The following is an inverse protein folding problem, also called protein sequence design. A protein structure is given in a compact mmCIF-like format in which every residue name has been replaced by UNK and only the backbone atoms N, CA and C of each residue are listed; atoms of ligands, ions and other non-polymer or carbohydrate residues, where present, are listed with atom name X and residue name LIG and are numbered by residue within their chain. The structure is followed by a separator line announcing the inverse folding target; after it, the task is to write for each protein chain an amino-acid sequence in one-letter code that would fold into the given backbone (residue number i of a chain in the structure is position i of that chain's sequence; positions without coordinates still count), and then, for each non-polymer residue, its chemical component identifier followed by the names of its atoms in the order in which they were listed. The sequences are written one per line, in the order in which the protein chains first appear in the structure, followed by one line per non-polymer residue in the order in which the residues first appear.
data_IF_182591646512
#
_entry.id   IF_182591646512
#
_cell.length_a   1.000
_cell.length_b   1.000
_cell.length_c   1.000
_cell.angle_alpha   90.00
_cell.angle_beta   90.00
_cell.angle_gamma   90.00
#
_symmetry.space_group_name_H-M   'P 1'
#
loop_
_entity.id
_entity.type
_entity.pdbx_description
1 polymer ?
#
# COMPACT_ATOMS: atom_id res chain seq x y z
N UNK A 1 -3.08 -46.16 -40.49
CA UNK A 1 -2.34 -45.06 -40.73
C UNK A 1 -2.34 -44.09 -39.83
N UNK A 2 -1.56 -43.76 -38.91
CA UNK A 2 -0.76 -42.38 -38.10
C UNK A 2 -1.98 -41.37 -38.48
N UNK A 3 -2.97 -41.55 -37.50
CA UNK A 3 -4.01 -39.82 -37.66
C UNK A 3 -2.94 -38.95 -37.65
N UNK A 4 -1.79 -38.02 -38.42
CA UNK A 4 -0.85 -36.87 -38.49
C UNK A 4 -1.56 -36.10 -37.89
N UNK A 5 -1.10 -35.31 -36.70
CA UNK A 5 -1.83 -33.94 -36.19
C UNK A 5 -1.79 -32.87 -38.01
N UNK A 6 -2.87 -32.40 -37.15
CA UNK A 6 -3.06 -31.41 -39.16
C UNK A 6 -2.14 -30.02 -38.61
N UNK A 7 -0.96 -30.09 -39.48
CA UNK A 7 -0.95 -28.76 -39.54
C UNK A 7 -0.88 -27.78 -39.01
N UNK A 8 -2.41 -27.44 -39.60
CA UNK A 8 -2.80 -25.96 -39.12
C UNK A 8 -3.30 -25.96 -37.88
N UNK A 9 -3.36 -26.68 -37.15
CA UNK A 9 -3.66 -26.71 -35.64
C UNK A 9 -2.53 -26.16 -34.86
N UNK A 10 -1.23 -27.03 -35.20
CA UNK A 10 -0.02 -26.68 -34.73
C UNK A 10 0.23 -25.30 -35.23
N UNK A 11 0.20 -24.94 -36.51
CA UNK A 11 0.45 -23.47 -36.47
C UNK A 11 -0.47 -22.28 -35.60
N UNK A 12 -2.10 -22.60 -35.52
CA UNK A 12 -2.73 -22.05 -34.55
C UNK A 12 -1.89 -21.95 -33.31
N UNK A 13 -1.96 -23.04 -32.68
CA UNK A 13 -1.35 -22.96 -31.22
C UNK A 13 0.04 -22.65 -30.90
N UNK A 14 1.13 -22.28 -32.21
CA UNK A 14 2.30 -21.10 -32.26
C UNK A 14 1.63 -19.78 -32.09
N UNK A 15 1.04 -19.88 -33.05
CA UNK A 15 0.30 -18.58 -33.48
C UNK A 15 0.13 -17.34 -32.40
N UNK A 16 -1.39 -18.55 -30.75
CA UNK A 16 -1.66 -18.43 -29.67
C UNK A 16 0.06 -17.86 -28.65
N UNK A 17 0.61 -19.02 -28.52
CA UNK A 17 1.80 -18.75 -28.18
C UNK A 17 2.56 -17.93 -28.03
N UNK A 18 3.12 -17.09 -29.56
CA UNK A 18 3.69 -16.30 -29.62
C UNK A 18 3.40 -14.76 -29.13
N UNK A 19 1.94 -14.92 -29.31
CA UNK A 19 1.13 -13.64 -29.03
C UNK A 19 0.81 -13.50 -27.58
N UNK A 20 0.79 -14.94 -26.60
CA UNK A 20 1.02 -14.66 -25.12
C UNK A 20 2.11 -13.97 -24.65
N UNK A 21 3.19 -14.62 -25.52
CA UNK A 21 4.62 -14.28 -25.31
C UNK A 21 4.93 -12.76 -25.38
N UNK A 22 4.29 -12.58 -26.38
CA UNK A 22 4.22 -10.48 -26.66
C UNK A 22 3.37 -9.64 -25.47
N UNK A 23 2.17 -10.26 -24.92
CA UNK A 23 1.30 -9.86 -24.26
C UNK A 23 2.23 -9.72 -22.73
N UNK A 24 3.36 -10.90 -22.35
CA UNK A 24 3.84 -11.38 -21.09
C UNK A 24 4.95 -9.94 -21.21
N UNK A 25 5.57 -9.62 -22.59
CA UNK A 25 6.87 -8.65 -22.84
C UNK A 25 6.05 -7.74 -22.01
N UNK A 26 5.23 -6.75 -22.89
CA UNK A 26 5.16 -5.77 -22.97
C UNK A 26 4.38 -5.42 -21.08
N UNK A 27 3.81 -6.14 -20.65
CA UNK A 27 3.21 -6.13 -19.01
C UNK A 27 4.29 -6.75 -17.98
N UNK A 28 5.63 -7.05 -18.98
CA UNK A 28 6.81 -6.69 -18.26
C UNK A 28 7.55 -5.40 -18.18
N UNK A 29 7.67 -5.12 -18.88
CA UNK A 29 7.87 -3.87 -19.36
C UNK A 29 7.54 -2.73 -18.22
N UNK A 30 6.05 -2.57 -18.42
CA UNK A 30 5.49 -1.65 -17.32
C UNK A 30 5.74 -2.48 -16.02
N UNK A 31 5.62 -3.66 -15.66
CA UNK A 31 5.98 -3.66 -14.04
C UNK A 31 7.07 -3.20 -13.68
N UNK A 32 8.21 -3.83 -14.62
CA UNK A 32 9.57 -3.57 -14.19
C UNK A 32 9.81 -2.04 -13.85
N UNK A 33 9.37 -1.03 -14.92
CA UNK A 33 9.12 0.63 -14.54
C UNK A 33 8.81 1.00 -13.10
N UNK A 34 7.19 -0.13 -13.04
CA UNK A 34 7.16 0.64 -11.83
C UNK A 34 7.86 0.09 -10.55
N UNK A 35 8.41 -1.30 -10.68
CA UNK A 35 9.12 -2.04 -9.54
C UNK A 35 9.95 -0.58 -9.48
N UNK A 36 10.95 -0.05 -10.16
CA UNK A 36 11.85 0.69 -10.15
C UNK A 36 11.38 2.23 -9.42
N UNK A 37 10.12 2.20 -10.14
CA UNK A 37 9.36 4.16 -9.80
C UNK A 37 8.60 4.01 -8.18
N UNK A 38 8.89 2.28 -7.38
CA UNK A 38 8.19 2.28 -6.18
C UNK A 38 9.22 2.03 -5.33
N UNK A 39 10.27 1.23 -5.93
CA UNK A 39 11.55 1.06 -5.02
C UNK A 39 12.36 2.77 -5.15
N UNK A 40 12.73 3.43 -6.11
CA UNK A 40 12.68 4.98 -5.90
C UNK A 40 11.93 5.41 -4.58
N UNK A 41 10.22 5.66 -5.04
CA UNK A 41 9.51 6.17 -3.62
C UNK A 41 9.75 6.13 -2.49
N UNK A 42 9.80 4.21 -2.48
CA UNK A 42 10.14 4.23 -0.85
C UNK A 42 11.40 4.44 -0.76
N UNK A 43 12.64 4.38 -1.43
CA UNK A 43 13.50 4.92 -0.74
C UNK A 43 13.72 6.79 -0.40
N UNK A 44 12.84 7.61 -0.82
CA UNK A 44 12.93 8.72 -0.60
C UNK A 44 11.71 8.66 0.31
N UNK A 45 10.84 8.02 0.78
CA UNK A 45 10.15 8.04 2.03
C UNK A 45 10.66 7.22 3.64
N UNK A 46 11.72 6.80 3.31
CA UNK A 46 12.98 6.22 4.04
C UNK A 46 13.27 6.94 4.72
N UNK A 47 13.69 8.11 4.32
CA UNK A 47 14.17 9.83 4.91
C UNK A 47 13.37 9.88 5.89
N UNK A 48 12.00 9.83 5.98
CA UNK A 48 11.08 9.93 7.36
C UNK A 48 11.51 9.56 8.69
N UNK A 49 11.81 8.40 8.70
CA UNK A 49 13.03 7.98 9.90
C UNK A 49 14.03 8.83 10.28
N UNK A 50 14.22 9.63 9.94
CA UNK A 50 15.64 10.72 10.01
C UNK A 50 15.33 12.32 10.08
N UNK A 51 13.62 12.50 9.52
CA UNK A 51 12.86 13.78 9.16
C UNK A 51 12.10 14.00 10.38
N UNK A 52 12.31 14.98 11.28
CA UNK A 52 11.07 15.52 12.58
C UNK A 52 9.82 15.56 11.65
N UNK A 53 8.39 15.23 12.18
CA UNK A 53 7.52 15.76 11.85
C UNK A 53 7.12 17.20 11.46
N UNK A 54 7.62 17.92 12.07
CA UNK A 54 7.36 19.52 11.31
C UNK A 54 8.09 19.78 9.96
N UNK A 55 9.33 19.10 9.44
CA UNK A 55 9.90 19.04 8.71
C UNK A 55 9.38 18.47 6.89
N UNK A 56 8.22 17.30 7.40
CA UNK A 56 7.65 16.43 6.74
C UNK A 56 7.42 17.18 4.90
N UNK A 57 6.83 18.68 5.44
CA UNK A 57 6.08 19.76 4.39
C UNK A 57 6.57 20.20 3.45
N UNK A 58 7.95 20.78 4.23
CA UNK A 58 9.28 21.58 3.22
C UNK A 58 10.26 20.64 2.57
N UNK A 59 10.83 18.82 3.90
CA UNK A 59 11.90 18.81 2.92
C UNK A 59 11.37 17.21 2.58
N UNK A 60 10.55 16.50 2.88
CA UNK A 60 10.15 14.93 2.06
C UNK A 60 8.90 14.94 1.53
N UNK A 61 7.62 15.32 1.41
CA UNK A 61 5.96 15.56 0.57
C UNK A 61 6.46 16.00 -0.23
N UNK A 62 7.26 17.25 -0.97
CA UNK A 62 7.27 17.24 -2.33
C UNK A 62 8.15 16.50 -3.41
N UNK A 63 9.15 16.05 -2.90
CA UNK A 63 9.86 15.22 -3.33
C UNK A 63 8.73 13.43 -3.66
N UNK A 64 8.21 13.18 -2.30
CA UNK A 64 7.72 11.80 -2.68
C UNK A 64 6.31 12.07 -3.85
N UNK A 65 5.44 13.00 -3.07
CA UNK A 65 4.54 13.30 -4.56
C UNK A 65 4.65 13.56 -5.37
N UNK A 66 6.10 14.11 -6.29
CA UNK A 66 6.91 13.91 -7.83
C UNK A 66 6.68 12.38 -8.04
N UNK A 67 7.32 11.38 -7.07
CA UNK A 67 7.69 10.76 -7.52
C UNK A 67 6.94 9.53 -7.19
N UNK A 68 5.79 10.01 -6.77
CA UNK A 68 4.46 9.21 -6.85
C UNK A 68 3.16 9.36 -7.83
N UNK A 69 3.61 10.91 -8.62
CA UNK A 69 3.16 11.26 -10.18
C UNK A 69 3.85 10.11 -11.11
N UNK A 70 4.99 9.55 -10.83
CA UNK A 70 5.39 8.63 -11.92
C UNK A 70 4.82 7.41 -11.81
N UNK A 71 4.78 6.85 -10.59
CA UNK A 71 4.20 5.76 -10.17
C UNK A 71 2.57 5.85 -10.96
N UNK A 72 1.83 6.83 -10.32
CA UNK A 72 0.27 6.78 -10.91
C UNK A 72 0.11 6.95 -12.53
N UNK A 73 1.13 7.42 -13.21
CA UNK A 73 1.37 7.28 -14.79
C UNK A 73 1.41 6.09 -15.49
N UNK A 74 2.63 5.31 -14.94
CA UNK A 74 2.61 3.67 -15.22
C UNK A 74 1.25 2.90 -14.44
N UNK A 75 1.46 3.17 -13.57
CA UNK A 75 -0.26 2.51 -12.90
C UNK A 75 -1.03 2.76 -13.84
N UNK A 76 -1.11 3.35 -14.97
CA UNK A 76 -2.49 3.81 -15.73
C UNK A 76 -2.40 3.24 -16.63
N UNK A 77 -0.90 2.93 -17.41
CA UNK A 77 -0.65 2.74 -18.41
C UNK A 77 -0.69 0.94 -18.26
N UNK A 78 0.22 0.53 -17.09
CA UNK A 78 -0.68 -0.51 -16.69
C UNK A 78 -1.77 -1.24 -16.95
N UNK A 79 -2.73 -0.58 -16.24
CA UNK A 79 -4.24 -0.65 -16.59
C UNK A 79 -4.90 -0.42 -17.87
N UNK A 80 -4.47 0.07 -18.54
CA UNK A 80 -4.71 0.11 -19.75
C UNK A 80 -4.29 -1.35 -21.33
N UNK A 81 -3.10 -1.40 -20.96
CA UNK A 81 -2.81 -2.86 -21.59
C UNK A 81 -3.39 -4.13 -20.85
N UNK A 82 -3.28 -4.20 -19.33
CA UNK A 82 -3.43 -5.01 -18.72
C UNK A 82 -5.01 -5.65 -19.03
N UNK A 83 -6.18 -4.37 -19.14
CA UNK A 83 -7.49 -4.66 -19.53
C UNK A 83 -7.97 -5.17 -20.75
N UNK A 84 -6.73 -5.32 -21.55
CA UNK A 84 -7.15 -5.85 -23.11
C UNK A 84 -6.79 -7.49 -23.20
N UNK A 85 -6.38 -8.03 -21.69
CA UNK A 85 -6.49 -9.63 -21.42
C UNK A 85 -6.52 -9.89 -20.29
N UNK A 86 -7.15 -11.16 -20.47
CA UNK A 86 -7.48 -11.87 -19.11
C UNK A 86 -7.00 -11.62 -18.20
N UNK A 87 -7.80 -11.47 -16.72
CA UNK A 87 -6.92 -10.66 -15.63
C UNK A 87 -6.56 -11.91 -15.02
N UNK A 88 -7.28 -12.96 -14.28
CA UNK A 88 -6.83 -13.94 -13.90
C UNK A 88 -5.35 -14.78 -14.38
N UNK A 89 -5.70 -14.94 -15.72
CA UNK A 89 -4.25 -15.02 -16.26
C UNK A 89 -2.77 -14.46 -16.40
N UNK A 90 -2.84 -13.16 -15.90
CA UNK A 90 -1.66 -12.36 -15.98
C UNK A 90 -1.39 -11.61 -14.76
N UNK A 91 -2.90 -11.53 -13.77
CA UNK A 91 -2.10 -10.80 -12.10
C UNK A 91 -0.72 -10.90 -11.42
N UNK A 92 -0.42 -12.25 -11.05
CA UNK A 92 0.94 -12.83 -10.78
C UNK A 92 2.08 -11.63 -11.33
N UNK A 93 1.75 -11.08 -12.28
CA UNK A 93 2.78 -9.81 -12.71
C UNK A 93 2.93 -8.69 -11.96
N UNK A 94 2.02 -8.38 -11.51
CA UNK A 94 1.96 -6.92 -11.28
C UNK A 94 1.59 -6.61 -10.03
N UNK A 95 0.51 -8.04 -9.17
CA UNK A 95 -0.02 -7.92 -7.41
C UNK A 95 1.33 -7.46 -6.47
N UNK A 96 2.43 -8.00 -7.11
CA UNK A 96 3.27 -7.32 -5.83
C UNK A 96 4.06 -5.96 -6.01
N UNK A 97 3.85 -5.18 -7.69
CA UNK A 97 4.70 -4.10 -8.19
C UNK A 97 2.68 -2.96 -7.46
N UNK A 98 1.89 -3.53 -7.51
CA UNK A 98 0.70 -2.72 -7.28
C UNK A 98 0.85 -2.62 -5.96
N UNK A 99 0.84 -3.53 -5.13
CA UNK A 99 0.61 -3.49 -3.52
C UNK A 99 2.00 -2.57 -3.03
N UNK A 100 2.96 -2.90 -3.70
CA UNK A 100 3.69 -1.63 -3.42
C UNK A 100 3.12 -0.26 -3.61
N UNK A 101 2.54 0.05 -4.84
CA UNK A 101 2.78 1.41 -4.87
C UNK A 101 1.35 1.82 -4.16
N UNK A 102 0.59 0.57 -3.96
CA UNK A 102 -0.52 0.95 -2.66
C UNK A 102 -0.03 1.28 -1.60
N UNK A 103 0.74 0.69 -0.91
CA UNK A 103 1.27 1.15 0.59
C UNK A 103 2.39 2.45 0.35
N UNK A 104 3.11 2.55 -0.62
CA UNK A 104 3.73 4.09 -0.53
C UNK A 104 3.10 5.05 -0.40
N UNK A 105 1.89 5.09 -1.38
CA UNK A 105 0.12 6.02 -1.50
C UNK A 105 -0.32 6.56 -0.28
N UNK A 106 -0.61 5.43 0.79
CA UNK A 106 -1.22 4.83 2.24
C UNK A 106 -0.37 5.72 3.31
N UNK A 107 0.98 5.28 2.77
CA UNK A 107 1.62 5.78 3.58
C UNK A 107 2.16 7.21 3.70
N UNK A 108 2.44 7.81 2.03
CA UNK A 108 2.38 9.07 2.00
C UNK A 108 0.95 9.96 2.48
N UNK A 109 0.23 9.32 2.30
CA UNK A 109 -1.10 10.03 3.04
C UNK A 109 -1.32 9.95 3.93
N UNK A 110 -0.88 8.76 5.34
CA UNK A 110 -0.61 9.09 6.70
C UNK A 110 0.48 10.16 6.94
N UNK A 111 1.52 10.37 6.29
CA UNK A 111 2.21 11.57 6.50
C UNK A 111 1.88 12.77 5.86
N UNK A 112 0.36 13.04 5.75
CA UNK A 112 -0.01 14.48 5.27
C UNK A 112 0.49 14.77 4.17
N UNK A 113 0.97 14.05 3.21
CA UNK A 113 1.03 14.12 1.36
C UNK A 113 -0.44 13.73 0.98
N UNK A 114 -0.94 13.75 -0.36
CA UNK A 114 -1.73 13.88 -1.57
C UNK A 114 -2.95 14.64 -0.61
N UNK A 115 -3.13 15.44 -0.10
CA UNK A 115 -3.69 16.85 -0.25
C UNK A 115 -4.69 17.12 -1.28
N UNK A 116 -5.67 17.75 -1.17
CA UNK A 116 -6.72 18.45 -2.17
C UNK A 116 -7.50 19.64 -1.27
N UNK A 117 -7.66 20.96 -2.31
CA UNK A 117 -8.40 21.76 -1.87
C UNK A 117 -10.04 21.35 -1.20
N UNK A 118 -10.38 20.25 -1.52
CA UNK A 118 -11.27 19.93 -0.60
C UNK A 118 -11.23 19.12 0.64
N UNK A 119 -9.80 18.37 1.10
CA UNK A 119 -9.35 17.77 2.18
C UNK A 119 -7.78 17.81 2.32
N UNK A 120 -7.43 19.31 3.02
CA UNK A 120 -6.00 18.95 3.36
C UNK A 120 -5.56 17.46 3.82
N UNK A 121 -3.86 17.39 3.41
CA UNK A 121 -3.07 16.61 4.12
C UNK A 121 -3.21 16.56 5.68
N UNK A 122 -4.03 15.50 6.46
CA UNK A 122 -3.82 15.06 7.69
C UNK A 122 -2.76 14.45 8.53
N UNK A 123 -2.18 14.45 9.08
CA UNK A 123 -1.41 13.48 9.95
C UNK A 123 -2.29 12.15 10.40
N UNK A 124 -1.89 11.04 9.86
CA UNK A 124 -2.87 9.95 10.77
C UNK A 124 -4.26 9.68 9.76
N UNK A 125 -3.93 10.56 8.53
CA UNK A 125 -5.19 9.69 7.86
C UNK A 125 -5.02 8.51 6.65
N UNK A 126 -6.09 7.81 7.21
CA UNK A 126 -6.05 6.18 6.02
C UNK A 126 -6.78 6.65 4.62
N UNK A 127 -6.14 6.02 3.55
CA UNK A 127 -7.10 6.32 2.78
C UNK A 127 -7.94 4.78 2.06
N UNK A 128 -8.83 5.30 2.28
CA UNK A 128 -10.02 4.00 1.19
C UNK A 128 -9.64 3.55 0.51
N UNK A 129 -10.21 2.09 -0.19
CA UNK A 129 -9.85 1.78 -1.62
C UNK A 129 -10.37 2.71 -2.37
N UNK A 130 -11.35 2.63 -2.48
CA UNK A 130 -11.57 3.83 -3.47
C UNK A 130 -11.16 5.04 -4.37
N UNK A 131 -10.49 5.73 -2.56
CA UNK A 131 -9.04 7.01 -2.40
C UNK A 131 -8.46 6.67 -3.48
N UNK A 132 -8.15 5.44 -3.18
CA UNK A 132 -6.20 5.04 -3.73
C UNK A 132 -6.81 4.69 -4.84
N UNK A 133 -7.63 4.08 -5.59
CA UNK A 133 -8.10 3.67 -6.96
C UNK A 133 -8.54 5.06 -7.74
N UNK A 134 -8.78 6.01 -6.86
CA UNK A 134 -8.91 7.75 -7.89
C UNK A 134 -7.67 8.02 -7.78
N UNK A 135 -6.52 7.95 -6.69
CA UNK A 135 -5.65 8.29 -7.11
C UNK A 135 -4.55 8.10 -8.13
N UNK A 136 -4.88 6.71 -8.11
CA UNK A 136 -3.93 5.46 -8.90
C UNK A 136 -4.77 5.84 -10.76
N UNK A 137 -5.83 6.30 -10.55
CA UNK A 137 -6.77 6.50 -11.46
C UNK A 137 -7.19 5.21 -12.41
N UNK A 138 -7.51 3.90 -11.19
CA UNK A 138 -7.75 2.97 -11.76
C UNK A 138 -9.03 2.47 -11.43
N UNK A 139 -9.52 1.46 -11.74
CA UNK A 139 -10.65 1.21 -11.23
C UNK A 139 -9.88 -0.10 -10.45
N UNK A 140 -11.83 -0.60 -8.99
CA UNK A 140 -11.48 -0.77 -7.54
C UNK A 140 -12.39 -2.30 -7.71
N UNK A 141 -11.82 -3.45 -7.25
CA UNK A 141 -12.83 -4.46 -7.11
C UNK A 141 -13.88 -4.82 -7.88
N UNK A 142 -13.19 -4.78 -9.04
CA UNK A 142 -14.58 -4.83 -10.85
C UNK A 142 -15.04 -6.34 -10.89
N UNK A 143 -16.04 -6.61 -10.38
CA UNK A 143 -16.52 -8.04 -10.56
C UNK A 143 -17.62 -8.39 -12.07
N UNK A 144 -17.92 -7.35 -12.59
CA UNK A 144 -18.91 -7.34 -13.64
C UNK A 144 -18.42 -7.88 -15.20
N UNK A 145 -16.92 -7.48 -15.28
CA UNK A 145 -16.53 -7.66 -16.63
C UNK A 145 -14.93 -8.12 -15.70
N UNK A 146 -13.86 -8.61 -16.95
CA UNK A 146 -12.48 -8.80 -17.20
C UNK A 146 -11.60 -7.67 -17.48
N UNK A 147 -11.11 -7.04 -16.45
CA UNK A 147 -10.23 -5.75 -16.51
C UNK A 147 -9.67 -5.93 -15.49
N UNK A 148 -8.20 -5.09 -15.62
CA UNK A 148 -7.82 -4.46 -14.42
C UNK A 148 -8.30 -3.69 -13.36
N UNK A 149 -8.11 -3.96 -12.26
CA UNK A 149 -8.62 -3.72 -11.36
C UNK A 149 -7.62 -3.92 -9.72
N UNK A 150 -7.63 -3.03 -8.77
CA UNK A 150 -7.05 -3.37 -7.32
C UNK A 150 -8.00 -4.18 -6.80
N UNK A 151 -7.53 -5.15 -6.00
CA UNK A 151 -8.18 -6.30 -5.53
C UNK A 151 -8.38 -6.10 -3.89
N UNK A 152 -8.98 -5.99 -3.58
CA UNK A 152 -9.22 -5.80 -1.90
C UNK A 152 -8.32 -6.59 -1.22
N UNK A 153 -7.90 -7.47 -1.27
CA UNK A 153 -6.78 -8.09 -1.13
C UNK A 153 -5.25 -7.80 -0.94
N UNK A 154 -4.97 -7.12 -1.91
CA UNK A 154 -3.66 -6.44 -2.48
C UNK A 154 -4.04 -5.26 -1.63
N UNK A 155 -4.89 -4.09 -1.26
CA UNK A 155 -5.06 -3.27 -0.76
C UNK A 155 -4.81 -3.81 1.17
N UNK A 156 -5.95 -4.94 1.24
CA UNK A 156 -5.59 -4.94 2.51
C UNK A 156 -3.87 -5.40 3.17
N UNK A 157 -3.70 -6.18 2.27
CA UNK A 157 -1.97 -6.67 2.39
C UNK A 157 -1.14 -5.65 2.78
N UNK A 158 -1.14 -3.95 1.98
CA UNK A 158 -0.64 -3.32 1.94
C UNK A 158 -0.81 -2.37 3.46
N UNK A 159 -1.52 -2.64 3.91
CA UNK A 159 -1.87 -2.42 5.27
C UNK A 159 -1.70 -3.01 6.10
N UNK A 160 -0.95 -4.19 5.93
CA UNK A 160 -0.16 -4.71 6.76
C UNK A 160 1.20 -4.88 6.70
N UNK A 161 1.67 -4.03 5.22
CA UNK A 161 3.01 -3.40 5.36
C UNK A 161 2.81 -2.33 5.88
N UNK A 162 1.81 -1.60 6.21
CA UNK A 162 2.47 -0.20 6.69
C UNK A 162 2.11 -0.17 8.32
N UNK A 163 1.45 -1.26 8.80
CA UNK A 163 1.48 -1.39 9.92
C UNK A 163 2.68 -1.55 10.74
N UNK A 164 3.83 -2.93 9.70
CA UNK A 164 4.84 -2.80 9.95
C UNK A 164 6.36 -1.09 9.76
N UNK A 165 5.93 -0.78 9.01
CA UNK A 165 6.97 0.41 8.70
C UNK A 165 6.18 1.61 10.01
N UNK A 166 4.98 1.84 10.23
CA UNK A 166 4.53 2.08 11.16
C UNK A 166 5.21 2.10 12.47
N UNK A 167 5.19 0.55 12.44
CA UNK A 167 5.88 0.41 14.02
C UNK A 167 7.35 0.50 14.20
N UNK A 168 8.10 0.42 12.97
CA UNK A 168 9.40 1.46 13.02
C UNK A 168 9.35 2.61 13.03
N UNK A 169 8.59 3.62 12.23
CA UNK A 169 8.99 4.71 12.68
C UNK A 169 8.58 5.41 14.11
N UNK A 170 7.95 4.59 14.75
CA UNK A 170 7.15 5.48 16.06
C UNK A 170 8.77 5.36 17.04
N UNK A 171 9.51 4.22 17.05
CA UNK A 171 10.72 3.97 18.00
C UNK A 171 11.53 5.77 17.11
N UNK A 172 11.53 6.25 16.10
CA UNK A 172 12.17 6.98 15.30
C UNK A 172 11.69 8.13 15.63
N UNK A 173 10.40 8.42 15.68
CA UNK A 173 9.85 9.44 16.25
C UNK A 173 9.95 10.10 17.34
N UNK A 174 9.70 8.97 18.59
CA UNK A 174 10.51 9.36 19.92
C UNK A 174 11.86 9.70 19.93
N UNK A 175 12.29 9.16 19.06
CA UNK A 175 14.18 9.75 19.05
C UNK A 175 14.44 11.09 18.95
N UNK A 176 13.46 11.60 17.99
CA UNK A 176 13.30 12.73 17.53
C UNK A 176 12.80 14.03 18.21
N UNK A 177 11.86 12.83 19.31
CA UNK A 177 11.32 14.30 20.05
C UNK A 177 9.86 14.37 20.02
N UNK A 178 9.00 13.77 18.61
CA UNK A 178 8.28 13.72 18.21
C UNK A 178 6.98 13.02 18.68
N UNK A 179 6.77 12.87 19.97
CA UNK A 179 6.20 12.12 21.11
C UNK A 179 4.08 12.13 20.39
N UNK A 180 3.84 13.42 20.44
CA UNK A 180 2.50 13.24 19.29
C UNK A 180 2.33 12.29 18.27
N UNK A 181 3.27 12.05 17.59
CA UNK A 181 3.63 11.30 16.04
C UNK A 181 3.67 9.94 16.74
N UNK A 182 3.95 9.70 17.68
CA UNK A 182 4.19 8.31 18.23
C UNK A 182 2.69 7.92 19.11
N UNK A 183 1.95 8.53 19.65
CA UNK A 183 1.07 8.29 20.28
C UNK A 183 -0.59 8.59 18.82
N UNK A 184 -0.32 8.70 18.13
CA UNK A 184 -0.92 8.82 16.52
C UNK A 184 -0.88 7.65 16.08
N UNK A 185 0.72 6.97 15.77
CA UNK A 185 0.90 5.83 15.12
C UNK A 185 0.11 4.44 16.24
N UNK A 186 0.64 5.12 17.30
CA UNK A 186 -0.08 3.64 18.36
C UNK A 186 -1.70 3.45 18.42
N UNK A 187 -2.89 4.43 18.23
CA UNK A 187 -3.85 4.58 18.11
C UNK A 187 -4.52 4.12 16.64
N UNK A 188 -4.06 4.65 15.66
CA UNK A 188 -4.02 4.16 14.51
C UNK A 188 -3.55 2.65 13.82
N UNK A 189 -2.60 2.10 14.14
CA UNK A 189 -2.44 0.99 14.36
C UNK A 189 -3.44 -0.19 15.08
N UNK A 190 -3.25 0.50 16.24
CA UNK A 190 -4.67 -0.43 16.95
C UNK A 190 -5.91 -0.32 16.38
N UNK A 191 -6.53 0.89 16.20
CA UNK A 191 -7.54 0.44 15.16
C UNK A 191 -7.60 0.20 13.94
N UNK A 192 -6.76 0.02 13.16
CA UNK A 192 -6.47 -0.77 11.87
C UNK A 192 -6.57 -2.11 12.46
N UNK A 193 -5.67 -2.72 13.31
CA UNK A 193 -5.67 -4.27 13.96
C UNK A 193 -7.37 -4.25 14.12
N UNK A 194 -8.09 -3.52 15.09
CA UNK A 194 -9.37 -3.73 15.53
C UNK A 194 -10.18 -4.20 14.14
N UNK A 195 -10.31 -3.11 12.98
CA UNK A 195 -10.38 -3.17 11.86
C UNK A 195 -10.66 -4.97 11.37
N UNK A 196 -9.31 -4.95 11.16
CA UNK A 196 -9.10 -6.53 10.74
C UNK A 196 -9.76 -7.10 11.60
N UNK A 197 -9.98 -7.47 12.69
CA UNK A 197 -10.37 -8.64 13.34
C UNK A 197 -12.13 -8.45 13.34
N UNK A 198 -12.40 -7.61 12.92
CA UNK A 198 -13.81 -7.45 12.06
C UNK A 198 -14.16 -8.53 11.02
N UNK A 199 -13.04 -8.02 10.17
CA UNK A 199 -13.01 -9.03 8.83
C UNK A 199 -13.05 -10.40 8.82
N UNK A 200 -13.81 -11.54 8.46
CA UNK A 200 -13.98 -12.97 8.45
C UNK A 200 -13.20 -13.36 7.30
N UNK A 201 -11.63 -13.25 7.62
CA UNK A 201 -10.59 -13.65 6.09
C UNK A 201 -10.89 -15.23 6.63
N UNK A 202 -10.61 -16.00 5.09
CA UNK A 202 -10.08 -17.71 5.36
C UNK A 202 -9.02 -17.51 5.47
N UNK A 203 -8.37 -19.04 5.87
CA UNK A 203 -7.10 -19.63 6.15
C UNK A 203 -5.89 -19.55 4.83
N UNK A 204 -5.57 -18.01 4.48
CA UNK A 204 -4.76 -18.05 3.73
C UNK A 204 -3.64 -16.79 3.96
N UNK A 205 -2.84 -16.38 2.72
CA UNK A 205 -1.76 -15.59 3.09
C UNK A 205 -2.11 -14.05 3.71
N UNK A 206 -3.28 -13.62 3.23
CA UNK A 206 -4.12 -12.35 4.28
C UNK A 206 -4.25 -12.45 5.67
N UNK A 207 -4.94 -13.62 5.73
CA UNK A 207 -4.81 -14.19 7.00
C UNK A 207 -3.76 -14.47 8.45
N UNK A 208 -2.41 -15.00 7.48
CA UNK A 208 -1.24 -14.57 8.37
C UNK A 208 -0.46 -13.61 8.21
N UNK A 209 -0.77 -12.56 7.28
CA UNK A 209 -0.22 -11.18 7.36
C UNK A 209 -0.79 -10.13 8.69
N UNK A 210 -2.31 -10.57 8.54
CA UNK A 210 -3.31 -9.87 9.32
C UNK A 210 -2.61 -10.16 10.89
N UNK A 211 -2.52 -12.13 10.99
CA UNK A 211 -2.32 -12.40 12.53
C UNK A 211 -0.91 -11.40 12.60
N UNK A 212 -0.40 -11.43 11.97
CA UNK A 212 0.97 -10.88 12.53
C UNK A 212 0.89 -9.42 12.83
N UNK A 213 -0.22 -8.65 12.83
CA UNK A 213 -0.23 -7.08 12.77
C UNK A 213 -0.08 -6.78 14.75
N UNK A 214 -0.76 -8.03 15.17
CA UNK A 214 -0.46 -8.30 16.81
C UNK A 214 0.74 -7.28 17.26
N UNK A 215 2.08 -8.29 16.34
CA UNK A 215 3.44 -7.74 17.19
C UNK A 215 4.21 -6.26 17.14
N UNK A 216 3.52 -5.78 16.20
CA UNK A 216 3.50 -4.16 15.91
C UNK A 216 2.67 -3.80 16.29
N UNK A 217 1.26 -3.90 16.85
CA UNK A 217 0.51 -2.95 17.85
C UNK A 217 1.57 -3.26 19.33
N UNK A 218 1.60 -4.69 19.75
CA UNK A 218 3.04 -4.47 21.04
C UNK A 218 3.60 -3.88 21.29
N UNK A 219 4.15 -3.76 19.90
CA UNK A 219 5.63 -2.23 19.87
C UNK A 219 5.16 -1.04 19.81
N UNK A 220 4.34 -0.99 19.11
CA UNK A 220 3.74 0.78 19.67
C UNK A 220 2.86 0.74 20.74
N UNK A 221 2.69 0.04 21.40
CA UNK A 221 2.18 -0.33 22.75
C UNK A 221 2.92 0.66 23.88
N UNK A 222 3.85 -0.91 23.79
CA UNK A 222 5.57 -0.34 24.25
C UNK A 222 5.88 0.83 24.52
N UNK A 223 6.20 1.37 23.24
CA UNK A 223 6.66 2.88 23.23
C UNK A 223 5.96 3.31 23.54
N UNK A 224 4.55 3.87 23.67
CA UNK A 224 3.51 4.99 24.24
C UNK A 224 3.38 4.06 25.77
N UNK A 225 3.24 3.54 26.28
CA UNK A 225 3.80 2.80 28.07
C UNK A 225 4.72 3.78 28.52
N UNK A 226 6.01 3.59 27.87
CA UNK A 226 7.45 4.03 27.79
C UNK A 226 7.47 5.57 27.91
N UNK A 227 7.15 6.41 26.94
CA UNK A 227 6.66 7.60 27.08
C UNK A 227 5.47 7.97 28.36
N UNK A 228 4.64 7.55 28.30
CA UNK A 228 3.90 7.26 29.63
C UNK A 228 4.13 7.44 31.03
N UNK A 229 5.25 6.26 31.31
CA UNK A 229 6.23 6.68 32.61
C UNK A 229 6.70 7.59 32.65
N UNK A 230 7.50 8.28 31.61
CA UNK A 230 8.55 9.20 32.07
C UNK A 230 7.73 10.26 31.51
N UNK A 231 6.44 10.75 32.12
CA UNK A 231 5.92 11.95 31.66
C UNK A 231 5.93 12.85 30.54
N UNK A 232 6.27 12.16 29.40
CA UNK A 232 6.88 12.88 28.23
C UNK A 232 5.87 12.74 26.89
N UNK A 233 3.85 12.47 27.61
CA UNK A 233 2.89 12.58 26.92
C UNK A 233 1.82 12.76 28.05
N UNK A 234 0.94 13.65 27.80
CA UNK A 234 -0.34 14.01 28.89
C UNK A 234 -0.93 13.17 29.32
N UNK A 235 -0.99 12.84 30.84
CA UNK A 235 -1.82 11.83 31.49
C UNK A 235 -3.01 11.92 30.89
N UNK A 236 -3.93 10.94 30.47
CA UNK A 236 -5.06 10.20 29.23
C UNK A 236 -5.76 11.19 31.34
N UNK A 237 -6.66 12.42 30.91
CA UNK A 237 -7.42 12.80 31.90
C UNK A 237 -8.55 11.73 31.85
N UNK A 238 -8.39 11.29 33.48
CA UNK A 238 -9.10 9.95 33.64
C UNK A 238 -10.71 10.74 33.51
N UNK A 239 -11.40 10.87 32.59
CA UNK A 239 -12.88 11.39 31.82
C UNK A 239 -13.52 10.09 32.99
N UNK A 240 -13.97 10.59 34.53
CA UNK A 240 -13.95 10.04 35.92
C UNK A 240 -13.90 11.39 36.85
N UNK A 241 -13.96 12.34 37.31
CA UNK A 241 -14.08 13.19 38.15
C UNK A 241 -15.50 14.39 38.15
N UNK A 242 -16.64 13.90 37.55
CA UNK A 242 -17.42 14.75 37.12
C UNK A 242 -18.64 14.33 38.31
N UNK A 243 -18.57 15.15 39.80
CA UNK A 243 -19.85 15.18 40.66
C UNK A 243 -21.20 15.65 40.27
#
# INVERSE_FOLDING_TARGET
MAQMIPQAVLDQLKAQIDQDSKTKEALGDITEKLEREVAYSQGVISRVHATRVADYAAALLPQLEAAIKDMIATTKALEEEASKHPYYKYNFKWTRHVRGAIFTIVLCAFLGGLGNETKPGELGRLLSLEEVGAVLQVPVNIQDRDVFHITIEEYLLSLTDLTNELSRLTTNTVTLGDFEMAVRISSFVRDLHAGFQLLNLKNDILRKRVDSVKYDVKKVEDVVYDLSLRNLIPARQSAGAAQ
#
